data_IF_513459235779
#
_entry.id   IF_513459235779
#
_cell.length_a   1.000
_cell.length_b   1.000
_cell.length_c   1.000
_cell.angle_alpha   90.00
_cell.angle_beta   90.00
_cell.angle_gamma   90.00
#
_symmetry.space_group_name_H-M   'P 1'
#
loop_
_entity.id
_entity.type
_entity.pdbx_description
1 polymer ?
#
# COMPACT_ATOMS: atom_id res chain seq x y z
N UNK A 1 -15.28 -8.49 12.98
CA UNK A 1 -15.44 -8.05 11.88
C UNK A 1 -14.20 -8.65 10.86
N UNK A 2 -15.06 -8.88 9.68
CA UNK A 2 -13.49 -9.30 8.49
C UNK A 2 -12.33 -8.19 8.62
N UNK A 3 -11.22 -8.77 8.38
CA UNK A 3 -10.03 -7.75 8.23
C UNK A 3 -9.92 -7.21 6.89
N UNK A 4 -9.68 -6.04 6.26
CA UNK A 4 -9.51 -5.49 5.35
C UNK A 4 -7.88 -6.13 4.96
N UNK A 5 -8.14 -7.13 3.75
CA UNK A 5 -6.91 -7.55 3.12
C UNK A 5 -6.29 -6.71 1.98
N UNK A 6 -5.06 -6.49 2.33
CA UNK A 6 -4.10 -5.34 1.53
C UNK A 6 -3.17 -6.24 0.83
N UNK A 7 -2.76 -5.51 -0.14
CA UNK A 7 -1.89 -6.60 -1.54
C UNK A 7 -0.88 -4.64 -1.15
N UNK A 8 0.57 -5.14 -1.45
CA UNK A 8 1.22 -4.22 -1.54
C UNK A 8 2.11 -4.32 -2.96
N UNK A 9 2.36 -3.65 -3.74
CA UNK A 9 2.56 -3.17 -5.23
C UNK A 9 4.02 -2.62 -4.82
N UNK A 10 5.46 -2.79 -4.88
CA UNK A 10 6.61 -1.99 -4.74
C UNK A 10 6.91 -2.42 -3.03
N UNK A 11 7.91 -2.88 -2.83
CA UNK A 11 8.20 -3.60 -1.47
C UNK A 11 9.65 -2.54 -1.32
N UNK A 12 9.67 -1.36 -1.25
CA UNK A 12 10.55 -0.25 -0.78
C UNK A 12 10.31 0.45 0.14
N UNK A 13 10.96 1.48 0.51
CA UNK A 13 10.74 2.65 1.82
C UNK A 13 9.26 2.49 2.44
N UNK A 14 8.21 2.89 1.15
CA UNK A 14 6.59 3.28 1.46
C UNK A 14 6.37 2.12 1.79
N UNK A 15 6.27 0.85 0.65
CA UNK A 15 5.38 -0.49 1.43
C UNK A 15 5.76 -1.11 2.30
N UNK A 16 7.02 -1.11 2.82
CA UNK A 16 7.81 -1.35 3.91
C UNK A 16 6.90 -0.56 5.30
N UNK A 17 6.73 0.39 4.73
CA UNK A 17 6.41 1.03 6.13
C UNK A 17 4.55 1.29 6.45
N UNK A 18 4.35 0.76 5.19
CA UNK A 18 2.67 0.67 5.24
C UNK A 18 2.48 -0.56 5.94
N UNK A 19 3.34 -1.73 5.71
CA UNK A 19 3.05 -3.33 6.11
C UNK A 19 3.62 -2.85 7.85
N UNK A 20 4.78 -2.40 8.51
CA UNK A 20 4.62 -1.75 10.01
C UNK A 20 3.93 -1.33 10.37
N UNK A 21 3.20 -0.75 9.71
CA UNK A 21 2.40 0.37 10.44
C UNK A 21 0.89 -0.72 10.70
N UNK A 22 0.39 -1.35 9.73
CA UNK A 22 -0.49 -2.34 9.25
C UNK A 22 -0.65 -2.99 10.69
N UNK A 23 0.75 -3.81 11.08
CA UNK A 23 1.02 -4.93 11.56
C UNK A 23 0.73 -4.58 13.09
N UNK A 24 1.79 -3.29 13.28
CA UNK A 24 1.98 -2.69 14.56
C UNK A 24 0.86 -1.55 15.24
N UNK A 25 0.11 -1.99 14.14
CA UNK A 25 -1.41 -0.14 14.64
C UNK A 25 -2.52 -0.37 14.54
N UNK A 26 -2.47 -1.41 13.43
CA UNK A 26 -3.98 -2.03 13.11
C UNK A 26 -4.36 -3.46 12.72
N UNK A 27 -3.56 -4.58 13.77
CA UNK A 27 -3.75 -5.79 13.41
C UNK A 27 -5.31 -6.84 13.17
N UNK A 28 -5.96 -5.98 14.07
CA UNK A 28 -7.47 -6.23 13.83
C UNK A 28 -8.08 -6.01 13.23
N UNK A 29 -7.89 -4.89 12.22
CA UNK A 29 -8.93 -4.29 11.67
C UNK A 29 -8.37 -4.52 10.04
N UNK A 30 -6.66 -4.94 9.89
CA UNK A 30 -6.27 -4.76 8.50
C UNK A 30 -5.17 -5.92 8.68
N UNK A 31 -5.01 -6.68 7.38
CA UNK A 31 -3.65 -7.25 7.46
C UNK A 31 -3.17 -6.94 5.78
N UNK A 32 -1.54 -7.56 6.02
CA UNK A 32 -1.02 -7.13 4.77
C UNK A 32 -1.04 -8.87 4.21
N UNK A 33 -1.27 -9.61 3.16
CA UNK A 33 -1.51 -10.88 2.67
C UNK A 33 -0.56 -11.10 1.42
N UNK A 34 -0.25 -10.08 0.92
CA UNK A 34 0.29 -10.24 -0.21
C UNK A 34 1.77 -9.11 -0.59
N UNK A 35 2.70 -9.19 -0.73
CA UNK A 35 3.42 -8.07 -1.46
C UNK A 35 4.25 -8.54 -2.46
N UNK A 36 4.77 -7.36 -3.48
CA UNK A 36 5.18 -7.61 -4.81
C UNK A 36 6.17 -6.19 -4.77
N UNK A 37 7.59 -7.43 -5.06
CA UNK A 37 8.67 -6.82 -5.50
C UNK A 37 9.78 -7.10 -6.31
N UNK A 38 10.30 -6.62 -6.94
CA UNK A 38 11.19 -7.44 -8.01
C UNK A 38 12.59 -7.92 -7.51
N UNK A 39 13.20 -7.64 -5.97
CA UNK A 39 13.91 -8.13 -5.16
C UNK A 39 13.51 -9.45 -4.64
N UNK A 40 14.36 -10.17 -4.30
CA UNK A 40 14.46 -11.75 -4.12
C UNK A 40 13.46 -11.82 -2.62
N UNK A 41 12.89 -12.40 -2.39
CA UNK A 41 12.13 -12.43 -0.89
C UNK A 41 13.15 -12.72 0.69
N UNK A 42 14.62 -12.93 0.44
CA UNK A 42 15.30 -12.64 1.58
C UNK A 42 15.96 -11.38 1.21
N UNK A 43 15.89 -10.70 0.38
CA UNK A 43 16.31 -9.36 0.28
C UNK A 43 15.19 -8.45 0.97
N UNK A 44 13.64 -8.83 0.98
CA UNK A 44 12.68 -8.67 1.36
C UNK A 44 12.40 -8.56 2.43
N UNK A 45 13.07 -9.46 3.18
CA UNK A 45 12.60 -10.00 4.33
C UNK A 45 14.08 -9.05 5.22
N UNK A 46 15.47 -9.24 4.95
CA UNK A 46 16.34 -8.43 5.64
C UNK A 46 15.46 -7.01 5.92
N UNK A 47 15.60 -6.12 4.78
CA UNK A 47 14.77 -4.53 4.44
C UNK A 47 13.94 -4.40 5.21
N UNK A 48 13.07 -5.64 5.56
CA UNK A 48 12.02 -5.10 6.28
C UNK A 48 12.04 -4.87 7.82
N UNK A 49 13.09 -6.37 7.84
CA UNK A 49 13.83 -6.15 9.29
C UNK A 49 14.37 -5.40 10.17
N UNK A 50 14.91 -4.86 9.21
CA UNK A 50 16.12 -3.72 9.18
C UNK A 50 15.78 -2.21 8.97
N UNK A 51 15.38 -0.95 9.53
CA UNK A 51 15.45 0.09 8.96
C UNK A 51 15.90 1.02 9.40
N UNK A 52 16.64 1.83 9.06
CA UNK A 52 18.03 2.91 9.18
C UNK A 52 16.87 4.13 9.90
N UNK A 53 15.98 4.34 9.82
CA UNK A 53 15.07 5.47 10.75
C UNK A 53 14.02 4.82 12.07
N UNK A 54 13.31 3.70 11.22
CA UNK A 54 12.22 3.07 12.69
C UNK A 54 13.27 1.96 13.31
N UNK A 55 14.31 1.50 13.11
CA UNK A 55 14.90 0.27 14.05
C UNK A 55 14.45 -1.02 13.45
N UNK A 56 14.72 -2.21 13.99
CA UNK A 56 14.44 -3.69 13.90
C UNK A 56 12.46 -3.49 14.18
N UNK A 57 12.09 -4.40 12.76
CA UNK A 57 10.54 -4.82 13.52
C UNK A 57 10.72 -5.65 14.83
N UNK A 58 10.14 -5.60 16.19
CA UNK A 58 10.44 -6.43 16.97
C UNK A 58 10.01 -7.90 17.00
N UNK A 59 9.33 -8.47 15.98
CA UNK A 59 9.74 -10.26 16.18
C UNK A 59 10.28 -10.30 14.73
N UNK A 60 10.68 -11.59 14.21
CA UNK A 60 11.92 -12.12 13.76
C UNK A 60 11.13 -12.03 12.23
N UNK A 61 11.63 -11.30 10.89
CA UNK A 61 11.13 -11.84 9.96
C UNK A 61 12.12 -12.79 9.08
N UNK A 62 11.33 -13.56 8.27
CA UNK A 62 12.31 -14.59 7.80
C UNK A 62 11.77 -15.07 6.78
N UNK A 63 12.28 -15.50 5.65
CA UNK A 63 11.68 -15.72 4.54
C UNK A 63 11.12 -17.59 5.03
N UNK A 64 10.12 -18.09 4.03
CA UNK A 64 9.81 -19.60 3.88
C UNK A 64 9.08 -19.88 2.91
N UNK A 65 9.91 -20.25 2.47
CA UNK A 65 9.81 -21.01 0.70
C UNK A 65 9.77 -19.39 -0.03
N UNK A 66 8.99 -18.73 -0.33
CA UNK A 66 8.77 -17.85 -1.33
C UNK A 66 7.70 -16.90 -0.89
N UNK A 67 6.94 -16.95 0.65
CA UNK A 67 6.52 -15.95 1.31
C UNK A 67 7.12 -15.58 2.60
N UNK A 68 7.13 -13.89 3.32
CA UNK A 68 7.57 -13.33 4.61
C UNK A 68 6.91 -13.67 5.27
N UNK A 69 7.77 -14.14 6.50
CA UNK A 69 6.58 -14.61 7.75
C UNK A 69 7.10 -13.61 8.47
N UNK A 70 6.14 -12.75 9.34
CA UNK A 70 6.44 -11.84 10.46
C UNK A 70 5.73 -12.67 11.73
N UNK A 71 6.10 -13.37 13.10
CA UNK A 71 5.42 -14.08 13.53
C UNK A 71 4.55 -14.75 13.46
N UNK A 72 2.99 -14.39 13.47
CA UNK A 72 2.12 -15.03 12.81
C UNK A 72 1.71 -15.26 11.58
N UNK A 73 2.14 -13.74 10.79
CA UNK A 73 1.11 -13.54 9.73
C UNK A 73 2.62 -14.47 8.70
N UNK A 74 0.99 -15.26 7.60
CA UNK A 74 2.40 -15.32 6.42
C UNK A 74 1.84 -14.24 5.35
N UNK A 75 3.16 -13.46 4.47
CA UNK A 75 2.84 -12.75 3.69
C UNK A 75 3.33 -13.13 2.20
N UNK A 76 2.62 -13.87 1.48
CA UNK A 76 2.91 -14.07 0.10
C UNK A 76 3.88 -12.98 -0.70
N UNK A 77 4.81 -13.50 -0.94
CA UNK A 77 5.99 -12.34 -1.86
C UNK A 77 6.30 -12.81 -3.38
N UNK A 78 6.01 -11.88 -3.99
CA UNK A 78 5.97 -12.31 -5.66
C UNK A 78 7.21 -11.09 -6.40
N UNK A 79 7.08 -11.13 -7.29
CA UNK A 79 8.08 -10.72 -8.48
C UNK A 79 7.63 -10.47 -9.60
N UNK A 80 6.40 -9.67 -9.41
CA UNK A 80 5.77 -9.28 -10.93
C UNK A 80 6.52 -8.45 -11.56
N UNK A 81 6.38 -8.08 -13.25
CA UNK A 81 6.93 -6.63 -13.71
C UNK A 81 5.47 -6.48 -14.07
N UNK A 82 4.83 -6.90 -14.48
CA UNK A 82 3.55 -6.66 -15.21
C UNK A 82 2.16 -6.81 -13.69
N UNK A 83 1.47 -5.63 -13.04
CA UNK A 83 0.63 -5.68 -12.65
C UNK A 83 -0.83 -6.38 -12.27
N UNK A 84 -1.07 -6.95 -13.74
CA UNK A 84 -2.06 -7.66 -14.18
C UNK A 84 -2.00 -9.03 -13.64
N UNK A 85 -0.84 -9.45 -13.67
CA UNK A 85 0.01 -10.50 -13.32
C UNK A 85 0.10 -11.21 -11.96
N UNK A 86 0.05 -10.35 -11.02
CA UNK A 86 -0.26 -10.61 -9.58
C UNK A 86 -1.48 -11.17 -9.28
N UNK A 87 -1.48 -12.18 -8.49
CA UNK A 87 -2.93 -12.56 -8.06
C UNK A 87 -3.60 -12.04 -7.05
N UNK A 88 -3.79 -10.86 -7.24
CA UNK A 88 -4.65 -10.23 -6.27
C UNK A 88 -6.14 -11.21 -5.48
N UNK A 89 -6.93 -11.58 -6.76
CA UNK A 89 -8.00 -12.08 -6.54
C UNK A 89 -7.87 -13.43 -5.58
N UNK A 90 -6.68 -14.14 -5.84
CA UNK A 90 -6.43 -15.56 -5.16
C UNK A 90 -6.11 -14.95 -3.68
N UNK A 91 -5.30 -13.96 -3.20
CA UNK A 91 -5.58 -13.40 -2.09
C UNK A 91 -6.99 -13.12 -1.49
N UNK A 92 -7.94 -12.42 -2.26
CA UNK A 92 -8.93 -11.93 -1.82
C UNK A 92 -8.72 -10.37 -1.37
N UNK A 93 -7.84 -10.05 -1.90
CA UNK A 93 -7.19 -8.45 -1.75
C UNK A 93 -7.97 -7.57 -2.07
N UNK A 94 -8.62 -6.88 -1.07
CA UNK A 94 -9.58 -5.42 -1.16
C UNK A 94 -8.74 -4.18 -1.33
N UNK A 95 -7.67 -3.92 -1.12
CA UNK A 95 -6.77 -3.04 -1.41
C UNK A 95 -5.79 -3.13 -1.47
N UNK A 96 -5.15 -2.66 -2.64
CA UNK A 96 -3.91 -2.74 -3.22
C UNK A 96 -3.41 -1.30 -2.82
N UNK A 97 -2.22 -1.64 -1.82
CA UNK A 97 -1.49 0.13 -2.18
C UNK A 97 0.05 0.03 -3.26
N UNK A 98 -0.35 0.76 -4.04
CA UNK A 98 0.97 0.92 -5.14
C UNK A 98 1.90 2.04 -5.07
N UNK A 99 2.98 1.54 -4.31
CA UNK A 99 3.96 1.92 -4.27
C UNK A 99 5.49 2.06 -4.59
N UNK A 100 5.27 1.70 -6.08
CA UNK A 100 6.22 1.59 -6.93
C UNK A 100 6.64 2.34 -7.46
N UNK A 101 6.10 3.90 -7.09
CA UNK A 101 6.61 5.11 -8.31
C UNK A 101 6.37 5.12 -9.64
N UNK A 102 6.09 4.24 -10.11
CA UNK A 102 6.07 3.76 -11.50
C UNK A 102 4.82 3.90 -12.20
N UNK A 103 3.48 3.24 -11.68
CA UNK A 103 2.43 3.03 -11.80
C UNK A 103 1.57 4.38 -11.20
N UNK A 104 1.73 5.45 -11.65
CA UNK A 104 1.05 7.09 -11.36
C UNK A 104 0.04 7.56 -12.22
N UNK A 105 -0.61 7.28 -13.03
CA UNK A 105 -1.69 7.28 -13.44
C UNK A 105 -2.72 6.09 -13.44
N UNK A 106 -3.88 6.32 -13.17
CA UNK A 106 -5.52 5.97 -12.96
C UNK A 106 -5.56 4.69 -14.14
N UNK A 107 -5.49 5.19 -15.73
CA UNK A 107 -5.55 3.83 -16.52
C UNK A 107 -4.45 2.45 -16.21
N UNK A 108 -3.12 3.04 -15.37
CA UNK A 108 -2.24 1.85 -15.17
C UNK A 108 -2.89 1.13 -14.16
N UNK A 109 -3.07 2.20 -12.76
CA UNK A 109 -2.62 1.63 -11.91
C UNK A 109 -4.72 0.53 -11.58
N UNK A 110 -5.38 0.98 -12.45
CA UNK A 110 -6.86 0.07 -12.92
C UNK A 110 -6.13 -1.43 -13.29
N UNK A 111 -4.97 -1.72 -13.79
CA UNK A 111 -4.42 -3.27 -14.21
C UNK A 111 -4.14 -3.94 -12.60
N UNK A 112 -4.42 -3.35 -11.32
CA UNK A 112 -4.47 -4.30 -9.82
C UNK A 112 -6.07 -4.69 -10.02
N UNK A 113 -7.05 -3.40 -10.28
CA UNK A 113 -8.61 -3.89 -10.51
C UNK A 113 -9.01 -5.02 -11.42
N UNK A 114 -7.75 -5.22 -12.64
CA UNK A 114 -8.00 -6.55 -13.26
C UNK A 114 -7.70 -7.67 -12.66
N UNK A 115 -6.77 -7.56 -11.97
CA UNK A 115 -5.84 -8.41 -11.30
C UNK A 115 -6.79 -8.96 -10.14
N UNK A 116 -7.95 -8.58 -9.66
CA UNK A 116 -8.58 -8.95 -8.85
C UNK A 116 -9.00 -8.23 -7.53
N UNK A 117 -8.21 -6.93 -7.22
CA UNK A 117 -8.35 -6.33 -6.08
C UNK A 117 -9.64 -5.21 -6.40
N UNK A 118 -10.15 -4.66 -5.21
CA UNK A 118 -11.39 -3.64 -5.65
C UNK A 118 -11.02 -2.57 -5.22
N UNK A 119 -9.96 -1.98 -4.79
CA UNK A 119 -9.40 -0.91 -4.89
C UNK A 119 -8.42 -0.36 -5.40
N UNK A 120 -7.37 0.15 -5.09
CA UNK A 120 -5.92 1.14 -5.27
C UNK A 120 -5.49 2.23 -4.50
N UNK A 121 -4.47 2.72 -4.19
CA UNK A 121 -4.15 3.91 -3.43
C UNK A 121 -2.91 3.71 -3.44
N UNK A 122 -2.64 4.54 -4.98
CA UNK A 122 -1.18 5.35 -5.21
C UNK A 122 -1.08 6.05 -4.29
N UNK A 123 0.36 5.83 -3.63
CA UNK A 123 1.33 6.66 -2.63
C UNK A 123 1.91 7.81 -3.69
N UNK A 124 1.95 8.46 -4.58
CA UNK A 124 2.32 9.28 -5.31
C UNK A 124 1.25 10.42 -5.93
N UNK A 125 1.45 11.62 -6.26
CA UNK A 125 0.74 12.26 -6.86
C UNK A 125 0.49 11.46 -8.45
N UNK A 126 -0.40 11.63 -8.48
CA UNK A 126 -1.38 10.75 -9.56
C UNK A 126 -1.90 11.61 -10.87
N UNK A 127 -2.30 10.87 -12.08
CA UNK A 127 -3.30 11.81 -12.95
C UNK A 127 -4.34 10.21 -13.66
N UNK A 128 -5.65 10.82 -13.72
CA UNK A 128 -6.09 9.85 -14.04
C UNK A 128 -7.22 9.21 -13.22
N UNK A 129 -6.55 9.39 -11.95
CA UNK A 129 -7.25 8.62 -10.62
C UNK A 129 -8.98 9.39 -10.08
N UNK A 130 -9.11 8.56 -9.41
CA UNK A 130 -10.66 8.83 -9.63
C UNK A 130 -10.85 10.22 -8.39
N UNK A 131 -9.60 10.04 -7.77
CA UNK A 131 -9.93 11.25 -6.50
C UNK A 131 -8.37 11.48 -5.82
N UNK A 132 -7.80 12.51 -5.54
CA UNK A 132 -6.63 12.37 -4.63
C UNK A 132 -7.03 13.36 -3.38
N UNK A 133 -7.07 12.39 -2.33
CA UNK A 133 -7.22 12.60 -1.05
C UNK A 133 -6.53 13.19 -0.10
N UNK A 134 -6.42 14.55 0.72
CA UNK A 134 -5.57 14.81 1.22
C UNK A 134 -6.14 14.75 2.81
N UNK A 135 -6.04 14.07 3.56
CA UNK A 135 -7.12 13.96 4.77
C UNK A 135 -7.01 14.72 5.78
N UNK A 136 -8.03 14.89 6.47
CA UNK A 136 -8.44 16.56 7.04
C UNK A 136 -8.84 17.32 6.19
N UNK A 137 -8.44 17.35 4.77
CA UNK A 137 -8.95 18.77 4.04
C UNK A 137 -9.85 18.10 2.76
N UNK A 138 -9.88 17.21 2.42
CA UNK A 138 -11.02 16.20 0.97
C UNK A 138 -11.35 14.94 1.63
N UNK A 139 -11.25 14.33 2.54
CA UNK A 139 -11.39 12.89 2.48
C UNK A 139 -12.99 12.90 2.72
N UNK A 140 -13.44 13.86 3.02
CA UNK A 140 -15.37 13.84 3.23
C UNK A 140 -15.95 13.67 1.16
N UNK A 141 -14.94 14.14 0.49
CA UNK A 141 -15.38 13.60 -0.51
C UNK A 141 -15.24 12.36 -1.30
N UNK A 142 -14.54 11.30 -0.61
CA UNK A 142 -14.46 10.15 -0.84
C UNK A 142 -15.80 9.52 -1.06
N UNK A 143 -16.26 9.01 -2.42
CA UNK A 143 -17.10 7.88 -2.24
C UNK A 143 -17.03 6.36 -2.30
N UNK A 144 -16.88 5.87 -1.60
CA UNK A 144 -16.37 4.25 -1.98
C UNK A 144 -17.60 3.54 -3.73
N UNK A 145 -18.41 4.36 -3.72
CA UNK A 145 -19.08 3.13 -5.08
C UNK A 145 -18.51 3.79 -6.29
N UNK A 146 -17.96 5.17 -6.18
CA UNK A 146 -17.14 5.53 -7.66
C UNK A 146 -15.61 5.97 -7.59
N UNK A 147 -14.76 5.73 -6.60
CA UNK A 147 -13.86 5.92 -6.51
C UNK A 147 -13.11 4.33 -6.11
N UNK A 148 -12.77 4.05 -7.32
CA UNK A 148 -11.94 2.95 -6.97
C UNK A 148 -10.49 2.68 -6.84
N UNK A 149 -9.73 3.89 -7.59
CA UNK A 149 -8.44 4.50 -7.67
C UNK A 149 -7.96 5.54 -7.38
N UNK A 150 -7.68 5.87 -6.25
CA UNK A 150 -7.14 6.88 -5.41
C UNK A 150 -5.62 7.63 -5.04
N UNK A 151 -5.56 8.66 -5.23
CA UNK A 151 -4.14 8.99 -4.99
C UNK A 151 -3.90 9.69 -3.37
N UNK A 152 -3.24 9.41 -2.58
CA UNK A 152 -3.11 10.12 -1.21
C UNK A 152 -2.01 11.55 -1.48
N UNK A 153 -1.78 12.35 -2.64
CA UNK A 153 -1.02 13.06 -3.14
C UNK A 153 0.02 12.95 -2.76
N UNK A 154 0.66 14.15 -2.78
CA UNK A 154 2.27 13.78 -2.50
C UNK A 154 3.05 14.40 -0.92
N UNK A 155 3.75 14.07 -0.69
CA UNK A 155 4.12 14.51 0.76
C UNK A 155 4.23 16.20 1.03
N UNK A 156 4.80 16.37 0.05
CA UNK A 156 4.51 18.02 -0.24
C UNK A 156 2.80 18.69 0.35
N UNK A 157 2.16 17.98 -0.58
CA UNK A 157 0.54 18.64 -0.77
C UNK A 157 -0.23 17.59 0.86
N UNK A 158 0.38 16.97 1.42
CA UNK A 158 -0.23 16.41 2.95
C UNK A 158 0.59 17.69 3.99
N UNK A 159 1.52 18.21 3.87
CA UNK A 159 1.90 18.91 4.47
C UNK A 159 1.55 20.45 4.02
N UNK A 160 1.11 21.23 3.00
CA UNK A 160 0.83 22.19 2.83
C UNK A 160 -0.70 22.28 2.76
N UNK A 161 -1.26 21.51 2.00
CA UNK A 161 -2.97 21.65 1.76
C UNK A 161 -3.34 21.69 3.04
N UNK A 162 -2.99 21.19 4.40
CA UNK A 162 -3.86 21.25 5.69
C UNK A 162 -3.79 22.24 6.10
N UNK A 163 -2.35 23.43 6.04
CA UNK A 163 -2.10 24.64 6.38
C UNK A 163 -2.58 25.66 5.77
N UNK A 164 -2.84 25.63 4.54
CA UNK A 164 -3.50 26.66 3.39
C UNK A 164 -5.14 26.50 4.12
N UNK A 165 -5.91 25.46 4.42
CA UNK A 165 -7.23 25.23 4.40
C UNK A 165 -7.48 25.68 5.75
N UNK A 166 -6.71 26.05 6.93
CA UNK A 166 -6.73 26.68 8.20
C UNK A 166 -6.79 28.05 8.16
N UNK A 167 -5.98 28.21 7.04
CA UNK A 167 -5.68 30.11 6.69
C UNK A 167 -6.18 30.06 6.21
N UNK A 168 -7.34 29.78 5.11
CA UNK A 168 -8.45 29.67 3.71
C UNK A 168 -9.70 29.89 4.71
N UNK A 169 -10.28 29.27 6.04
CA UNK A 169 -11.26 29.00 6.74
C UNK A 169 -11.54 29.98 8.33
N UNK A 170 -10.37 30.87 8.14
CA UNK A 170 -10.30 31.74 9.51
C UNK A 170 -10.18 33.29 8.46
#
# INVERSE_FOLDING_TARGET
>A
MRRIRIGINGFGRIGRQVLRAVWGRYPESMEVVAVNDLFDVRTNANLLQHDTNYGCVGPRVQPEGDDLVIDSWRVANYSERDPTRIPWGEHGVDVVVEATGIFRTGTQARAHLKAGAEKVIITAPAKEEDLTVVLGVNDRDYDPARHHVVSNASCTTNCLAPVVKVIHET
#
